data_IF_667802095851
#
_entry.id   IF_667802095851
#
_cell.length_a   1.000
_cell.length_b   1.000
_cell.length_c   1.000
_cell.angle_alpha   90.00
_cell.angle_beta   90.00
_cell.angle_gamma   90.00
#
_symmetry.space_group_name_H-M   'P 1'
#
loop_
_entity.id
_entity.type
_entity.pdbx_description
1 polymer ?
#
# COMPACT_ATOMS: atom_id res chain seq x y z
N UNK A 1 -79.47 8.95 31.68
CA UNK A 1 -78.78 8.20 31.60
C UNK A 1 -79.18 7.59 29.71
N UNK A 2 -78.72 8.45 28.80
CA UNK A 2 -78.85 7.48 27.37
C UNK A 2 -78.05 6.77 27.28
N UNK A 3 -78.01 5.31 26.96
CA UNK A 3 -77.43 4.39 25.94
C UNK A 3 -76.78 4.29 24.48
N UNK A 4 -75.75 4.69 24.25
CA UNK A 4 -75.86 4.74 22.88
C UNK A 4 -75.59 3.76 22.62
N UNK A 5 -76.39 3.03 21.94
CA UNK A 5 -76.32 2.04 20.87
C UNK A 5 -75.40 2.01 19.79
N UNK A 6 -74.66 1.43 19.74
CA UNK A 6 -73.35 1.26 18.63
C UNK A 6 -74.08 0.47 17.28
N UNK A 7 -74.41 0.38 16.53
CA UNK A 7 -75.02 0.06 15.24
C UNK A 7 -74.28 -1.25 15.04
N UNK A 8 -75.12 -2.49 14.68
CA UNK A 8 -74.10 -3.37 14.26
C UNK A 8 -73.70 -3.41 12.97
N UNK A 9 -73.86 -2.78 11.99
CA UNK A 9 -73.22 -2.48 10.44
C UNK A 9 -71.42 -1.65 10.74
N UNK A 10 -71.43 -0.63 11.91
CA UNK A 10 -69.91 0.09 12.29
C UNK A 10 -69.00 -1.48 12.90
N UNK A 11 -69.43 -2.47 13.65
CA UNK A 11 -68.63 -2.94 14.05
C UNK A 11 -67.76 -4.23 12.86
N UNK A 12 -68.44 -4.12 11.95
CA UNK A 12 -68.45 -5.16 10.82
C UNK A 12 -66.94 -4.29 10.17
N UNK A 13 -67.01 -2.70 9.76
CA UNK A 13 -66.42 -2.29 8.70
C UNK A 13 -64.76 -2.16 9.49
N UNK A 14 -64.97 -1.89 10.78
CA UNK A 14 -63.66 -1.48 11.28
C UNK A 14 -62.81 -3.09 11.62
N UNK A 15 -63.52 -4.10 11.52
CA UNK A 15 -62.73 -5.82 11.64
C UNK A 15 -62.16 -5.84 10.08
N UNK A 16 -62.95 -5.49 8.92
CA UNK A 16 -62.28 -5.24 7.67
C UNK A 16 -60.84 -4.82 7.02
N UNK A 17 -61.04 -3.56 7.97
CA UNK A 17 -59.79 -2.52 7.65
C UNK A 17 -58.77 -3.30 8.60
N UNK A 18 -58.96 -3.77 9.68
CA UNK A 18 -58.02 -4.16 10.48
C UNK A 18 -57.88 -5.51 9.68
N UNK A 19 -58.37 -6.57 9.15
CA UNK A 19 -57.63 -7.65 8.46
C UNK A 19 -57.55 -7.18 7.14
N UNK A 20 -57.73 -6.15 6.14
CA UNK A 20 -56.90 -5.90 4.98
C UNK A 20 -55.27 -5.04 5.05
N UNK A 21 -55.23 -4.48 6.45
CA UNK A 21 -53.85 -3.62 7.04
C UNK A 21 -52.58 -5.21 6.76
N UNK A 22 -53.10 -6.20 7.82
CA UNK A 22 -52.34 -7.39 8.22
C UNK A 22 -52.01 -8.65 6.61
N UNK A 23 -53.18 -8.21 5.78
CA UNK A 23 -52.79 -9.42 4.69
C UNK A 23 -51.65 -8.88 3.47
N UNK A 24 -51.04 -7.38 3.69
CA UNK A 24 -49.72 -6.97 3.02
C UNK A 24 -48.38 -7.34 3.52
N UNK A 25 -48.11 -8.23 4.69
CA UNK A 25 -47.06 -8.60 4.96
C UNK A 25 -47.33 -9.85 4.89
N UNK A 26 -47.65 -10.57 4.18
CA UNK A 26 -47.32 -12.24 3.89
C UNK A 26 -47.15 -12.42 2.44
N UNK A 27 -45.73 -12.84 2.58
CA UNK A 27 -44.99 -13.84 1.88
C UNK A 27 -44.42 -12.77 0.48
N UNK A 28 -42.94 -12.09 1.09
CA UNK A 28 -41.66 -12.52 0.16
C UNK A 28 -41.14 -13.82 0.79
N UNK A 29 -41.82 -14.73 0.64
CA UNK A 29 -40.88 -16.17 0.98
C UNK A 29 -40.63 -16.92 -0.45
N UNK A 30 -39.76 -15.65 -1.38
CA UNK A 30 -39.35 -16.34 -2.81
C UNK A 30 -38.12 -17.09 -2.14
N UNK A 31 -37.68 -18.36 -2.26
CA UNK A 31 -36.62 -18.75 -2.11
C UNK A 31 -35.53 -18.26 -3.58
N UNK A 32 -34.41 -18.01 -3.10
CA UNK A 32 -33.35 -17.76 -3.85
C UNK A 32 -33.49 -18.96 -5.34
N UNK A 33 -33.03 -18.05 -5.99
CA UNK A 33 -33.28 -19.34 -7.56
C UNK A 33 -32.04 -19.79 -7.73
N UNK A 34 -31.88 -20.50 -8.13
CA UNK A 34 -30.16 -21.39 -8.48
C UNK A 34 -29.18 -20.43 -8.99
N UNK A 35 -30.13 -19.55 -10.38
CA UNK A 35 -29.66 -18.54 -10.95
C UNK A 35 -28.77 -17.73 -9.97
N UNK A 36 -29.81 -16.97 -9.63
CA UNK A 36 -29.19 -15.98 -8.38
C UNK A 36 -28.24 -16.30 -7.19
N UNK A 37 -28.01 -17.75 -7.07
CA UNK A 37 -26.75 -18.22 -6.06
C UNK A 37 -25.74 -18.18 -7.22
N UNK A 38 -26.26 -18.62 -8.30
CA UNK A 38 -24.69 -18.67 -9.20
C UNK A 38 -24.21 -17.49 -9.91
N UNK A 39 -24.59 -16.75 -9.77
CA UNK A 39 -24.52 -14.89 -10.24
C UNK A 39 -23.88 -14.51 -8.88
N UNK A 40 -24.68 -15.03 -7.29
CA UNK A 40 -24.17 -14.49 -6.64
C UNK A 40 -22.49 -14.63 -6.65
N UNK A 41 -22.26 -16.00 -6.60
CA UNK A 41 -20.73 -16.59 -6.42
C UNK A 41 -20.09 -15.74 -7.74
N UNK A 42 -20.37 -16.02 -8.70
CA UNK A 42 -19.47 -15.11 -9.93
C UNK A 42 -18.60 -13.68 -9.33
N UNK A 43 -20.01 -12.77 -9.19
CA UNK A 43 -19.63 -11.59 -8.50
C UNK A 43 -18.68 -11.42 -7.31
N UNK A 44 -18.63 -12.28 -6.10
CA UNK A 44 -18.24 -13.21 -5.37
C UNK A 44 -16.68 -13.50 -5.96
N UNK A 45 -16.40 -14.24 -6.49
CA UNK A 45 -15.45 -14.46 -7.34
C UNK A 45 -14.37 -13.35 -7.71
N UNK A 46 -14.98 -13.17 -8.50
CA UNK A 46 -14.45 -11.89 -8.98
C UNK A 46 -14.18 -10.63 -7.84
N UNK A 47 -15.15 -10.13 -6.85
CA UNK A 47 -14.44 -9.55 -5.82
C UNK A 47 -13.32 -9.91 -5.26
N UNK A 48 -13.38 -11.22 -5.10
CA UNK A 48 -12.25 -11.94 -4.26
C UNK A 48 -10.66 -11.64 -4.89
N UNK A 49 -10.89 -11.91 -6.01
CA UNK A 49 -9.68 -11.88 -6.85
C UNK A 49 -9.11 -10.43 -6.82
N UNK A 50 -10.19 -9.62 -7.16
CA UNK A 50 -9.74 -8.19 -7.20
C UNK A 50 -8.81 -7.64 -5.93
N UNK A 51 -9.77 -7.94 -4.75
CA UNK A 51 -9.01 -7.69 -3.07
C UNK A 51 -7.88 -8.59 -3.35
N UNK A 52 -7.68 -9.77 -3.54
CA UNK A 52 -6.03 -10.48 -3.36
C UNK A 52 -5.05 -9.59 -3.79
N UNK A 53 -5.37 -8.73 -5.51
CA UNK A 53 -4.44 -8.38 -6.14
C UNK A 53 -4.19 -7.08 -5.42
N UNK A 54 -5.12 -6.07 -5.41
CA UNK A 54 -5.14 -5.37 -4.26
C UNK A 54 -3.83 -5.70 -2.75
N UNK A 55 -4.36 -6.47 -2.28
CA UNK A 55 -3.06 -6.52 -1.27
C UNK A 55 -1.82 -7.09 -1.35
N UNK A 56 -1.74 -7.93 -2.02
CA UNK A 56 -0.11 -7.96 -2.83
C UNK A 56 0.12 -6.85 -3.26
N UNK A 57 -0.39 -6.14 -4.01
CA UNK A 57 0.57 -4.34 -4.44
C UNK A 57 0.60 -3.80 -3.31
N UNK A 58 -0.15 -3.38 -2.21
CA UNK A 58 0.23 -2.71 -1.10
C UNK A 58 1.65 -3.18 -0.15
N UNK A 59 1.61 -4.76 0.32
CA UNK A 59 2.56 -5.53 0.82
C UNK A 59 3.90 -4.75 0.07
N UNK A 60 3.76 -4.89 -1.35
CA UNK A 60 4.85 -5.01 -2.06
C UNK A 60 5.75 -3.49 -2.31
N UNK A 61 4.68 -2.39 -2.11
CA UNK A 61 4.46 -0.66 -1.78
C UNK A 61 5.78 -0.65 -0.96
N UNK A 62 4.63 -1.56 0.59
CA UNK A 62 5.57 -1.15 2.21
C UNK A 62 6.90 -1.73 2.24
N UNK A 63 7.14 -2.45 1.50
CA UNK A 63 8.71 -3.30 1.20
C UNK A 63 9.64 -2.51 0.57
N UNK A 64 9.04 -1.47 -0.84
CA UNK A 64 9.82 -0.84 -1.33
C UNK A 64 10.19 0.38 -0.51
N UNK A 65 9.21 1.30 0.10
CA UNK A 65 8.93 2.59 0.99
C UNK A 65 10.30 2.25 2.39
N UNK A 66 10.01 1.08 3.16
CA UNK A 66 10.79 0.91 3.58
C UNK A 66 12.77 0.57 3.63
N UNK A 67 13.12 -0.41 2.01
CA UNK A 67 13.92 0.21 1.37
C UNK A 67 14.42 1.39 1.37
N UNK A 68 13.76 2.26 0.39
CA UNK A 68 13.72 3.82 -0.29
C UNK A 68 14.16 4.06 1.18
N UNK A 69 13.76 4.13 2.03
CA UNK A 69 13.70 5.36 3.50
C UNK A 69 15.58 4.39 4.56
N UNK A 70 15.37 3.59 4.71
CA UNK A 70 16.97 3.28 5.07
C UNK A 70 18.03 3.38 4.29
N UNK A 71 17.73 2.98 2.69
CA UNK A 71 18.86 2.79 1.55
C UNK A 71 19.48 4.68 1.78
N UNK A 72 18.20 5.10 1.70
CA UNK A 72 18.72 6.80 1.50
C UNK A 72 19.41 7.37 2.99
N UNK A 73 19.11 6.69 4.07
CA UNK A 73 19.75 7.36 5.22
C UNK A 73 21.22 6.66 5.37
N UNK A 74 21.74 5.38 4.92
CA UNK A 74 22.57 4.94 4.83
C UNK A 74 23.26 5.63 3.72
N UNK A 75 22.79 6.19 2.93
CA UNK A 75 23.34 6.74 1.52
C UNK A 75 24.16 8.22 1.88
N UNK A 76 23.03 8.82 2.73
CA UNK A 76 23.65 9.85 3.54
C UNK A 76 24.56 9.66 4.63
N UNK A 77 24.61 9.30 5.17
CA UNK A 77 25.39 9.02 6.17
C UNK A 77 27.10 8.52 5.87
N UNK A 78 26.84 8.10 4.68
CA UNK A 78 28.28 7.53 3.89
C UNK A 78 28.78 8.38 3.42
N UNK A 79 27.92 9.13 2.63
CA UNK A 79 27.97 10.22 1.57
C UNK A 79 28.67 11.48 2.80
N UNK A 80 28.16 11.97 3.63
CA UNK A 80 28.89 12.40 4.89
C UNK A 80 30.43 12.76 5.34
N UNK A 81 30.77 10.97 5.36
CA UNK A 81 31.67 10.71 6.20
C UNK A 81 33.04 10.79 4.58
N UNK A 82 32.47 10.40 3.00
CA UNK A 82 33.24 10.81 1.99
C UNK A 82 33.52 12.15 1.77
N UNK A 83 32.45 12.97 2.14
CA UNK A 83 32.28 14.76 2.04
C UNK A 83 33.81 15.21 3.79
N UNK A 84 33.40 14.39 4.37
CA UNK A 84 34.50 15.02 5.34
C UNK A 84 35.78 14.41 5.35
N UNK A 85 36.25 13.23 4.50
CA UNK A 85 37.41 12.56 4.31
C UNK A 85 38.03 13.42 3.10
N UNK A 86 39.50 13.60 3.16
CA UNK A 86 40.49 14.66 2.77
C UNK A 86 40.22 14.33 0.87
N UNK A 87 39.50 14.86 -0.24
CA UNK A 87 39.10 14.76 -1.08
C UNK A 87 40.41 13.83 -2.22
N UNK A 88 41.77 13.91 -1.63
CA UNK A 88 42.50 13.13 -2.38
C UNK A 88 42.84 11.93 -2.03
N UNK A 89 41.76 11.24 -0.80
CA UNK A 89 42.03 10.45 -0.46
C UNK A 89 41.11 8.99 -0.57
N UNK A 90 39.97 9.79 -1.19
CA UNK A 90 38.31 8.90 -1.61
C UNK A 90 38.96 8.28 -2.49
N UNK A 91 39.07 7.21 -2.69
CA UNK A 91 38.97 6.07 -3.62
C UNK A 91 38.04 5.22 -4.04
N UNK A 92 37.78 4.76 -5.08
CA UNK A 92 36.42 4.05 -5.40
C UNK A 92 36.92 2.56 -4.29
N UNK A 93 35.79 2.54 -4.46
CA UNK A 93 35.76 1.43 -2.88
C UNK A 93 34.20 0.42 -2.98
N UNK A 94 34.10 -0.88 -2.31
CA UNK A 94 32.99 -1.19 -1.90
C UNK A 94 33.23 -1.63 -0.19
N UNK A 95 32.21 -2.07 0.15
CA UNK A 95 32.05 -2.52 1.80
C UNK A 95 30.80 -3.17 1.78
N UNK A 96 30.28 -3.02 3.59
CA UNK A 96 28.93 -3.44 3.82
C UNK A 96 28.75 -2.23 5.11
N UNK A 97 27.50 -2.29 5.53
CA UNK A 97 26.89 -0.95 6.76
C UNK A 97 26.96 -1.91 8.61
N UNK A 98 28.17 -3.47 8.37
CA UNK A 98 28.12 -3.90 9.84
C UNK A 98 27.04 -4.94 10.10
N UNK A 99 27.10 -5.33 11.32
CA UNK A 99 26.13 -5.94 11.90
C UNK A 99 24.90 -5.19 12.06
N UNK A 100 24.71 -3.93 12.06
CA UNK A 100 22.78 -3.28 11.57
C UNK A 100 22.58 -3.56 10.71
N UNK A 101 22.92 -3.59 9.93
CA UNK A 101 22.51 -3.59 8.25
C UNK A 101 23.38 -4.83 7.48
N UNK A 102 23.27 -5.87 8.17
CA UNK A 102 24.26 -7.28 7.43
C UNK A 102 23.38 -7.33 5.77
N UNK A 103 22.37 -6.83 5.44
CA UNK A 103 21.69 -6.74 4.05
C UNK A 103 22.08 -6.09 2.70
N UNK A 104 22.86 -5.01 3.71
CA UNK A 104 23.09 -3.54 3.03
C UNK A 104 24.72 -3.71 2.77
N UNK A 105 24.79 -3.34 1.19
CA UNK A 105 26.05 -3.02 0.72
C UNK A 105 26.23 -2.01 -0.10
N UNK A 106 27.47 -0.98 0.21
CA UNK A 106 28.05 0.08 -0.68
C UNK A 106 28.81 0.10 -1.49
N UNK A 107 28.78 0.42 -2.52
CA UNK A 107 30.32 0.92 -4.08
C UNK A 107 29.73 2.55 -3.83
N UNK A 108 31.23 2.88 -3.94
CA UNK A 108 31.74 4.32 -4.34
C UNK A 108 32.66 4.34 -5.93
N UNK A 109 31.73 5.13 -6.72
CA UNK A 109 32.61 5.07 -8.18
C UNK A 109 33.01 6.47 -7.63
N UNK A 110 34.38 7.02 -8.11
CA UNK A 110 34.93 8.26 -8.54
C UNK A 110 35.04 8.29 -10.22
N UNK A 111 34.45 9.07 -10.47
CA UNK A 111 34.35 9.35 -12.20
C UNK A 111 34.71 11.36 -12.08
N UNK A 112 35.91 11.25 -13.44
CA UNK A 112 36.24 12.39 -14.00
C UNK A 112 35.05 13.08 -14.45
N UNK A 113 34.92 14.72 -14.30
CA UNK A 113 33.95 15.57 -15.11
C UNK A 113 34.93 16.25 -16.28
N UNK A 114 34.34 17.13 -17.31
CA UNK A 114 35.08 18.30 -18.06
C UNK A 114 35.33 19.02 -17.36
N UNK A 115 35.07 19.39 -16.23
CA UNK A 115 35.86 20.16 -15.42
C UNK A 115 37.04 19.50 -14.87
N UNK A 116 38.37 19.80 -14.78
CA UNK A 116 39.52 19.40 -14.24
C UNK A 116 39.05 19.05 -12.44
N UNK A 117 39.02 20.49 -12.10
CA UNK A 117 39.01 20.33 -10.58
C UNK A 117 37.07 19.36 -9.62
N UNK A 118 36.51 19.37 -10.80
CA UNK A 118 35.43 18.59 -9.85
C UNK A 118 34.93 17.40 -10.71
N UNK A 119 34.78 16.66 -9.37
CA UNK A 119 34.82 14.90 -9.27
C UNK A 119 33.61 14.69 -9.13
N UNK A 120 32.91 14.06 -9.77
CA UNK A 120 31.70 13.01 -9.51
C UNK A 120 32.05 12.32 -8.59
N UNK A 121 30.86 11.77 -7.32
CA UNK A 121 31.22 10.71 -6.57
C UNK A 121 30.05 10.02 -6.29
N UNK A 122 29.55 8.59 -7.44
CA UNK A 122 28.49 8.02 -7.48
C UNK A 122 28.47 6.85 -6.18
N UNK A 123 27.94 7.00 -5.19
CA UNK A 123 27.62 6.33 -4.14
C UNK A 123 26.41 5.31 -4.60
N UNK A 124 26.56 3.54 -4.48
CA UNK A 124 25.28 2.84 -4.63
C UNK A 124 25.03 1.94 -3.57
N UNK A 125 24.34 1.97 -3.03
CA UNK A 125 23.48 1.17 -1.70
C UNK A 125 22.62 0.37 -2.50
N UNK A 126 22.93 -1.12 -2.11
CA UNK A 126 21.92 -1.99 -2.67
C UNK A 126 21.50 -3.17 -1.36
N UNK A 127 20.47 -3.49 -1.28
CA UNK A 127 19.91 -4.94 -0.78
C UNK A 127 19.99 -6.15 -1.28
N UNK A 128 20.95 -6.83 -0.24
CA UNK A 128 20.45 -8.50 -0.95
C UNK A 128 19.60 -9.21 -1.37
N UNK A 129 18.80 -8.83 -0.49
CA UNK A 129 17.92 -9.87 0.48
C UNK A 129 16.67 -9.16 -0.63
N UNK A 130 16.61 -7.96 -1.60
CA UNK A 130 15.25 -7.67 -2.72
C UNK A 130 16.15 -8.36 -4.24
N UNK A 131 15.22 -8.78 -4.58
CA UNK A 131 15.08 -9.55 -6.31
C UNK A 131 14.91 -8.27 -7.17
N UNK A 132 13.86 -7.29 -7.03
CA UNK A 132 13.68 -6.19 -7.68
C UNK A 132 13.68 -4.91 -7.10
N UNK A 133 14.45 -3.85 -7.98
CA UNK A 133 14.54 -2.32 -7.05
C UNK A 133 15.02 -2.36 -5.70
N UNK A 134 16.54 -2.90 -6.01
CA UNK A 134 17.29 -3.43 -4.79
C UNK A 134 18.12 -2.50 -4.85
N UNK A 135 18.34 -1.35 -5.61
CA UNK A 135 19.47 -0.29 -5.12
C UNK A 135 19.13 1.03 -5.15
N UNK A 136 19.73 1.74 -4.67
CA UNK A 136 19.45 3.34 -4.09
C UNK A 136 21.28 4.32 -5.06
N UNK A 137 20.36 4.93 -5.46
CA UNK A 137 21.99 5.86 -6.02
C UNK A 137 22.16 7.26 -5.38
N UNK A 138 22.94 7.66 -4.74
CA UNK A 138 23.37 9.17 -4.62
C UNK A 138 24.92 9.62 -5.24
N UNK A 139 24.89 10.77 -5.64
CA UNK A 139 25.54 11.61 -6.37
C UNK A 139 25.96 13.02 -5.89
N UNK A 140 27.65 12.88 -5.63
CA UNK A 140 27.66 14.36 -4.83
C UNK A 140 28.99 14.97 -5.99
N UNK A 141 29.07 16.14 -6.43
CA UNK A 141 29.73 16.73 -7.11
C UNK A 141 31.10 17.28 -6.12
N UNK A 142 31.77 17.23 -6.24
CA UNK A 142 33.42 17.42 -5.05
C UNK A 142 34.48 18.13 -5.62
N UNK A 143 34.57 19.45 -5.65
CA UNK A 143 35.83 20.08 -5.89
C UNK A 143 36.84 19.61 -5.31
N UNK A 144 37.80 19.55 -6.32
CA UNK A 144 39.09 19.12 -5.59
C UNK A 144 40.54 19.94 -6.06
N UNK A 145 40.07 20.99 -4.80
CA UNK A 145 41.80 22.10 -4.86
C UNK A 145 42.81 21.43 -5.28
N UNK A 146 43.87 21.20 -6.15
CA UNK A 146 45.40 21.64 -6.49
C UNK A 146 46.76 21.91 -5.26
#
# INVERSE_FOLDING_TARGET
MRRMSISPSMRMTVRQAYNARHARFQSMRGGFTLLEVMIAMAILAITLVAVFQSQSQSISMAGDSRFLTTASLLARSRMVEIDAADPRAVTTGNGDFGDDFPDYRWQVEIGDTEIEVLKKISLTVTNSRMLVRNSYHLTLYKVVLR
#
